data_IF_115417040747
#
_entry.id   IF_115417040747
#
_cell.length_a   1.000
_cell.length_b   1.000
_cell.length_c   1.000
_cell.angle_alpha   90.00
_cell.angle_beta   90.00
_cell.angle_gamma   90.00
#
_symmetry.space_group_name_H-M   'P 1'
#
loop_
_entity.id
_entity.type
_entity.pdbx_description
1 polymer ?
#
# COMPACT_ATOMS: atom_id res chain seq x y z
N UNK A 1 22.52 -10.42 -32.81
CA UNK A 1 22.50 -11.93 -32.15
C UNK A 1 24.04 -12.19 -32.18
N UNK A 2 25.10 -12.22 -31.11
CA UNK A 2 26.49 -12.58 -31.27
C UNK A 2 26.24 -13.92 -30.55
N UNK A 3 26.94 -14.73 -31.16
CA UNK A 3 27.43 -16.53 -30.64
C UNK A 3 28.13 -16.43 -30.58
N UNK A 4 29.02 -16.76 -29.24
CA UNK A 4 30.26 -17.27 -28.39
C UNK A 4 30.47 -18.49 -27.58
N UNK A 5 32.11 -18.81 -28.22
CA UNK A 5 31.69 -20.18 -27.23
C UNK A 5 32.16 -20.26 -25.98
N UNK A 6 31.86 -20.87 -24.64
CA UNK A 6 32.16 -20.79 -23.65
C UNK A 6 33.87 -20.64 -23.35
N UNK A 7 34.43 -20.68 -23.58
CA UNK A 7 36.08 -20.81 -23.34
C UNK A 7 36.96 -19.14 -23.88
N UNK A 8 35.99 -18.70 -25.20
CA UNK A 8 36.05 -17.25 -25.26
C UNK A 8 35.54 -16.04 -24.18
N UNK A 9 33.97 -16.70 -24.14
CA UNK A 9 33.07 -16.00 -23.07
C UNK A 9 34.24 -15.99 -21.43
N UNK A 10 34.78 -16.90 -21.20
CA UNK A 10 35.19 -16.58 -19.67
C UNK A 10 36.24 -16.06 -19.54
N UNK A 11 37.12 -16.19 -21.07
CA UNK A 11 38.13 -15.18 -20.68
C UNK A 11 37.90 -13.52 -21.73
N UNK A 12 36.73 -13.39 -21.96
CA UNK A 12 36.31 -11.93 -22.31
C UNK A 12 34.54 -11.38 -21.50
N UNK A 13 34.73 -11.86 -20.40
CA UNK A 13 33.44 -12.21 -19.69
C UNK A 13 32.85 -10.53 -19.37
N UNK A 14 33.96 -9.51 -19.13
CA UNK A 14 33.42 -8.64 -18.85
C UNK A 14 33.21 -7.70 -19.59
N UNK A 15 34.38 -7.61 -20.73
CA UNK A 15 33.37 -7.11 -22.37
C UNK A 15 32.37 -7.46 -22.84
N UNK A 16 31.66 -9.13 -22.85
CA UNK A 16 30.84 -9.26 -23.00
C UNK A 16 29.31 -8.79 -21.94
N UNK A 17 29.45 -8.62 -20.61
CA UNK A 17 28.86 -7.65 -19.77
C UNK A 17 28.48 -6.10 -20.92
N UNK A 18 29.49 -5.30 -20.87
CA UNK A 18 29.42 -4.33 -21.71
C UNK A 18 28.34 -4.00 -23.14
N UNK A 19 28.58 -5.08 -23.44
CA UNK A 19 27.58 -5.26 -24.60
C UNK A 19 26.21 -5.70 -24.18
N UNK A 20 26.31 -6.38 -23.29
CA UNK A 20 24.86 -6.86 -22.78
C UNK A 20 24.36 -5.61 -21.93
N UNK A 21 24.72 -4.68 -21.19
CA UNK A 21 24.42 -3.16 -20.85
C UNK A 21 24.14 -2.27 -21.97
N UNK A 22 24.63 -2.30 -23.01
CA UNK A 22 23.88 -1.57 -24.01
C UNK A 22 22.67 -1.84 -24.58
N UNK A 23 22.49 -3.39 -24.32
CA UNK A 23 21.24 -3.90 -24.89
C UNK A 23 21.64 -4.95 -25.81
N UNK A 24 22.66 -5.23 -26.19
CA UNK A 24 22.96 -5.83 -27.08
C UNK A 24 22.59 -7.97 -26.25
N UNK A 25 22.21 -8.83 -27.13
CA UNK A 25 21.97 -10.46 -26.78
C UNK A 25 23.10 -11.21 -27.23
N UNK A 26 23.80 -12.33 -26.44
CA UNK A 26 24.93 -12.62 -26.38
C UNK A 26 24.32 -14.50 -26.20
N UNK A 27 24.85 -15.18 -27.31
CA UNK A 27 24.59 -16.59 -27.16
C UNK A 27 25.73 -17.23 -26.82
N UNK A 28 25.86 -18.06 -25.52
CA UNK A 28 26.88 -18.65 -24.89
C UNK A 28 26.69 -19.77 -25.83
N UNK A 29 27.73 -21.00 -26.50
CA UNK A 29 27.87 -21.98 -27.18
C UNK A 29 28.72 -22.70 -26.25
N UNK A 30 28.45 -24.22 -26.20
CA UNK A 30 29.90 -25.26 -25.97
C UNK A 30 29.64 -26.26 -27.03
N UNK A 31 30.90 -26.13 -28.04
CA UNK A 31 30.91 -27.26 -29.06
C UNK A 31 30.73 -26.41 -29.95
N UNK A 32 29.63 -25.96 -30.34
CA UNK A 32 28.76 -24.96 -31.54
C UNK A 32 27.78 -25.23 -30.88
N UNK A 33 26.92 -25.72 -29.56
CA UNK A 33 25.44 -26.01 -29.29
C UNK A 33 25.21 -24.64 -28.04
N UNK A 34 24.11 -24.27 -29.04
CA UNK A 34 24.16 -23.06 -27.53
C UNK A 34 23.38 -23.57 -26.28
N UNK A 35 24.25 -22.90 -25.27
CA UNK A 35 23.89 -23.62 -23.72
C UNK A 35 23.14 -22.40 -22.89
N UNK A 36 23.35 -21.26 -22.88
CA UNK A 36 22.99 -19.76 -22.01
C UNK A 36 22.76 -18.86 -23.63
N UNK A 37 21.90 -17.96 -22.85
CA UNK A 37 21.96 -16.36 -23.95
C UNK A 37 22.49 -15.12 -22.11
N UNK A 38 23.90 -14.49 -22.51
CA UNK A 38 23.56 -13.46 -21.90
C UNK A 38 22.31 -12.30 -21.86
N UNK A 39 21.80 -11.48 -21.37
CA UNK A 39 20.56 -10.83 -21.29
C UNK A 39 20.57 -9.95 -20.39
N UNK A 40 20.44 -8.12 -20.38
CA UNK A 40 20.53 -7.44 -19.91
C UNK A 40 19.86 -7.62 -18.70
N UNK A 41 19.80 -7.69 -17.02
CA UNK A 41 18.85 -8.04 -16.31
C UNK A 41 18.19 -6.65 -15.77
N UNK A 42 16.33 -7.45 -15.87
CA UNK A 42 15.44 -6.71 -15.60
C UNK A 42 14.78 -7.15 -14.74
N UNK A 43 14.59 -6.13 -13.36
CA UNK A 43 13.50 -7.01 -12.36
C UNK A 43 12.39 -7.27 -13.09
N UNK A 44 12.06 -8.10 -12.28
CA UNK A 44 11.12 -8.89 -12.90
C UNK A 44 9.82 -7.38 -12.16
N UNK A 45 9.16 -6.81 -13.39
CA UNK A 45 7.86 -5.79 -12.83
C UNK A 45 7.23 -6.34 -11.92
N UNK A 46 6.84 -6.48 -10.21
CA UNK A 46 5.83 -6.75 -9.78
C UNK A 46 4.65 -5.72 -10.15
N UNK A 47 3.36 -6.86 -10.89
CA UNK A 47 2.40 -6.41 -11.35
C UNK A 47 1.65 -6.21 -10.13
N UNK A 48 1.90 -5.27 -9.85
CA UNK A 48 0.99 -3.91 -8.69
C UNK A 48 -0.07 -3.79 -9.70
N UNK A 49 -1.23 -5.27 -9.52
CA UNK A 49 -2.52 -4.42 -10.10
C UNK A 49 -3.41 -2.95 -9.50
N UNK A 50 -3.84 -2.81 -10.81
CA UNK A 50 -4.28 -1.52 -10.59
C UNK A 50 -5.34 -1.41 -9.38
N UNK A 51 -5.89 -0.19 -8.47
CA UNK A 51 -6.98 -0.37 -7.68
C UNK A 51 -7.72 -0.31 -8.35
N UNK A 52 -8.89 -1.52 -7.83
CA UNK A 52 -10.20 -1.84 -8.51
C UNK A 52 -9.94 -2.97 -9.41
N UNK A 53 -9.26 -3.21 -9.54
CA UNK A 53 -8.66 -4.92 -9.84
C UNK A 53 -9.59 -6.47 -9.94
N UNK A 54 -9.92 -6.08 -8.52
CA UNK A 54 -10.98 -7.05 -7.91
C UNK A 54 -12.53 -6.36 -8.28
N UNK A 55 -12.69 -5.48 -9.03
CA UNK A 55 -14.39 -5.07 -9.05
C UNK A 55 -15.11 -6.05 -9.51
N UNK A 56 -16.15 -6.44 -9.35
CA UNK A 56 -17.15 -7.13 -9.93
C UNK A 56 -16.76 -8.63 -9.68
N UNK A 57 -16.00 -9.29 -8.97
CA UNK A 57 -14.94 -10.41 -8.94
C UNK A 57 -16.01 -11.36 -7.24
N UNK A 58 -16.96 -11.11 -7.64
CA UNK A 58 -18.15 -11.65 -6.63
C UNK A 58 -17.24 -12.46 -5.15
N UNK A 59 -17.04 -11.12 -4.49
CA UNK A 59 -15.78 -11.41 -3.06
C UNK A 59 -16.86 -12.05 -2.22
N UNK A 60 -16.75 -12.89 -0.93
CA UNK A 60 -17.73 -13.15 0.07
C UNK A 60 -17.04 -12.83 0.84
N UNK A 61 -17.99 -11.97 1.71
CA UNK A 61 -17.79 -11.88 3.33
C UNK A 61 -18.55 -12.54 3.99
N UNK A 62 -18.24 -12.70 4.95
CA UNK A 62 -18.97 -13.71 5.97
C UNK A 62 -20.18 -12.62 6.62
N UNK A 63 -21.51 -13.24 6.36
CA UNK A 63 -22.42 -12.06 7.25
C UNK A 63 -22.44 -11.85 8.88
N UNK A 64 -21.22 -11.93 8.98
CA UNK A 64 -20.83 -11.41 10.91
C UNK A 64 -19.81 -10.40 10.49
N UNK A 65 -19.43 -10.03 9.47
CA UNK A 65 -18.44 -9.41 8.91
C UNK A 65 -18.20 -8.22 10.39
N UNK A 66 -19.47 -7.52 10.22
CA UNK A 66 -19.43 -6.24 11.00
C UNK A 66 -19.68 -6.95 12.40
N UNK A 67 -20.08 -7.62 12.96
CA UNK A 67 -20.29 -8.23 14.40
C UNK A 67 -19.70 -7.73 15.21
N UNK A 68 -19.62 -7.07 16.89
CA UNK A 68 -18.76 -6.97 17.49
C UNK A 68 -17.94 -8.35 17.97
N UNK A 69 -16.72 -8.10 18.30
CA UNK A 69 -15.79 -9.26 18.55
C UNK A 69 -15.21 -8.68 19.71
N UNK A 70 -16.42 -9.26 20.90
CA UNK A 70 -16.17 -8.93 22.54
C UNK A 70 -15.10 -9.03 23.22
N UNK A 71 -14.22 -10.02 22.61
CA UNK A 71 -13.11 -10.22 23.67
C UNK A 71 -11.41 -9.75 22.47
N UNK A 72 -11.97 -9.28 21.73
CA UNK A 72 -10.53 -9.43 20.53
C UNK A 72 -9.92 -7.95 20.88
N UNK A 73 -10.43 -6.80 21.50
CA UNK A 73 -9.72 -5.81 21.93
C UNK A 73 -9.36 -5.37 23.23
N UNK A 74 -10.24 -6.12 24.18
CA UNK A 74 -9.63 -5.74 25.62
C UNK A 74 -8.54 -5.52 25.87
N UNK A 75 -7.44 -6.01 25.18
CA UNK A 75 -6.10 -5.95 25.21
C UNK A 75 -6.03 -4.31 24.81
N UNK A 76 -6.17 -3.68 23.98
CA UNK A 76 -6.45 -2.64 23.97
C UNK A 76 -6.95 -1.44 24.49
N UNK A 77 -7.89 -1.83 25.53
CA UNK A 77 -8.72 -1.34 26.45
C UNK A 77 -7.47 -1.11 27.70
N UNK A 78 -6.63 -0.26 27.87
CA UNK A 78 -5.98 0.65 29.27
C UNK A 78 -7.02 1.00 29.80
N UNK A 79 -6.88 0.85 30.56
CA UNK A 79 -8.25 1.41 31.96
C UNK A 79 -7.25 3.12 31.95
N UNK A 80 -6.78 3.72 30.92
CA UNK A 80 -6.64 5.40 31.44
C UNK A 80 -7.85 5.91 31.89
N UNK A 81 -8.27 6.52 32.65
CA UNK A 81 -9.55 7.13 33.01
C UNK A 81 -9.42 8.44 32.18
N UNK A 82 -9.88 8.54 31.65
CA UNK A 82 -10.51 10.11 30.96
C UNK A 82 -10.47 11.19 31.57
N UNK A 83 -9.40 12.37 31.44
CA UNK A 83 -9.10 13.35 32.28
C UNK A 83 -10.23 14.15 32.47
N UNK A 84 -11.24 14.05 31.78
CA UNK A 84 -12.43 15.35 31.72
C UNK A 84 -13.40 14.96 32.49
N UNK A 85 -13.87 14.36 33.12
CA UNK A 85 -15.34 14.66 33.95
C UNK A 85 -15.06 15.28 35.38
N UNK A 86 -15.41 16.58 35.09
CA UNK A 86 -15.63 16.84 36.54
C UNK A 86 -16.57 18.23 35.55
N UNK A 87 -17.83 17.73 35.73
CA UNK A 87 -18.70 19.13 35.14
C UNK A 87 -19.78 19.10 36.66
N UNK A 88 -19.31 19.42 38.24
CA UNK A 88 -19.86 19.60 38.26
C UNK A 88 -20.32 21.32 38.88
N UNK A 89 -21.90 21.23 38.61
CA UNK A 89 -22.86 22.35 38.71
C UNK A 89 -22.34 23.75 39.22
N UNK A 90 -22.89 24.56 37.76
CA UNK A 90 -22.97 25.74 38.24
C UNK A 90 -24.74 26.21 37.95
N UNK A 91 -25.42 26.42 38.78
CA UNK A 91 -27.17 26.86 38.61
C UNK A 91 -26.78 27.68 38.40
N UNK A 92 -26.46 28.73 37.69
CA UNK A 92 -26.51 30.26 37.11
C UNK A 92 -28.23 30.61 36.44
N UNK A 93 -29.34 31.03 36.96
CA UNK A 93 -30.89 31.28 36.54
C UNK A 93 -30.38 32.14 35.25
N UNK A 94 -30.59 31.89 34.08
CA UNK A 94 -30.99 33.01 32.79
C UNK A 94 -32.25 34.08 33.41
N UNK A 95 -31.37 35.15 33.06
CA UNK A 95 -32.63 36.46 32.86
C UNK A 95 -32.51 36.67 31.44
N UNK A 96 -33.82 36.72 31.18
CA UNK A 96 -34.94 37.18 29.88
C UNK A 96 -35.36 36.40 29.20
N UNK A 97 -36.53 35.96 29.93
CA UNK A 97 -38.09 36.03 29.03
C UNK A 97 -38.89 37.01 29.61
N UNK A 98 -39.00 38.58 28.93
CA UNK A 98 -40.32 38.90 28.94
C UNK A 98 -40.31 39.72 27.65
N UNK A 99 -41.18 38.85 26.78
CA UNK A 99 -42.10 39.42 25.91
C UNK A 99 -42.45 40.82 26.17
N UNK A 100 -42.14 41.60 24.91
CA UNK A 100 -43.01 42.31 24.19
C UNK A 100 -44.46 42.84 25.10
N UNK A 101 -44.51 43.91 24.92
CA UNK A 101 -45.52 45.25 24.49
C UNK A 101 -45.44 46.60 24.27
N UNK A 102 -45.28 46.84 22.95
CA UNK A 102 -46.17 47.96 22.59
C UNK A 102 -46.35 49.41 22.93
N UNK A 103 -46.18 50.25 22.40
CA UNK A 103 -47.02 51.76 22.62
C UNK A 103 -46.50 52.91 22.73
N UNK A 104 -46.62 53.73 22.28
CA UNK A 104 -47.66 55.06 22.18
C UNK A 104 -46.05 56.30 22.78
N UNK A 105 -45.93 57.53 21.86
CA UNK A 105 -46.54 58.58 21.37
C UNK A 105 -45.32 59.81 21.84
N UNK A 106 -44.99 60.47 20.85
CA UNK A 106 -44.51 62.31 21.18
C UNK A 106 -42.85 62.07 20.99
#
# INVERSE_FOLDING_TARGET
MQTVNIHEAKTHLSRLLEAVERGEEVVIARAGQPIATLTAYKPPRRRIAPPGSMEGQGWWMADDFNEPLDDLFDCLKDDAPDPLTDNSTDSTPDPADNSTDSASRR
#
